data_IF_231439977636
#
_entry.id   IF_231439977636
#
_cell.length_a   1.000
_cell.length_b   1.000
_cell.length_c   1.000
_cell.angle_alpha   90.00
_cell.angle_beta   90.00
_cell.angle_gamma   90.00
#
_symmetry.space_group_name_H-M   'P 1'
#
loop_
_entity.id
_entity.type
_entity.pdbx_description
1 polymer ?
#
# COMPACT_ATOMS: atom_id res chain seq x y z
N UNK A 1 31.10 9.13 -19.15
CA UNK A 1 31.98 10.56 -18.50
C UNK A 1 31.57 10.41 -17.21
N UNK A 2 32.68 10.26 -15.67
CA UNK A 2 32.57 10.92 -14.49
C UNK A 2 31.97 11.68 -14.09
N UNK A 3 30.70 11.71 -13.18
CA UNK A 3 30.21 12.91 -12.96
C UNK A 3 31.25 13.59 -11.43
N UNK A 4 31.22 15.04 -12.22
CA UNK A 4 32.48 15.54 -11.61
C UNK A 4 31.25 16.16 -9.93
N UNK A 5 32.28 16.60 -9.39
CA UNK A 5 31.79 16.62 -7.71
C UNK A 5 30.86 17.69 -7.37
N UNK A 6 30.84 18.58 -8.36
CA UNK A 6 30.25 20.07 -8.69
C UNK A 6 28.90 19.34 -8.94
N UNK A 7 28.76 18.23 -9.63
CA UNK A 7 27.40 18.32 -10.21
C UNK A 7 26.34 17.02 -9.55
N UNK A 8 27.26 16.13 -8.67
CA UNK A 8 26.91 15.88 -8.04
C UNK A 8 26.26 16.55 -6.84
N UNK A 9 26.73 17.06 -5.91
CA UNK A 9 26.37 18.07 -5.07
C UNK A 9 25.20 19.15 -5.58
N UNK A 10 24.87 19.50 -7.16
CA UNK A 10 23.99 20.19 -7.39
C UNK A 10 22.30 19.14 -7.45
N UNK A 11 22.99 18.25 -7.42
CA UNK A 11 21.65 16.96 -8.19
C UNK A 11 21.23 16.75 -5.95
N UNK A 12 22.15 16.35 -5.18
CA UNK A 12 21.78 16.25 -4.41
C UNK A 12 21.28 17.26 -3.78
N UNK A 13 21.50 18.75 -3.84
CA UNK A 13 20.67 19.87 -3.17
C UNK A 13 19.56 19.84 -4.11
N UNK A 14 19.27 19.56 -5.17
CA UNK A 14 17.75 19.41 -6.03
C UNK A 14 16.70 18.21 -5.40
N UNK A 15 17.83 17.13 -5.13
CA UNK A 15 16.60 16.31 -4.48
C UNK A 15 15.84 16.59 -3.36
N UNK A 16 16.93 17.50 -2.45
CA UNK A 16 16.61 17.84 -1.01
C UNK A 16 15.34 18.67 -1.24
N UNK A 17 15.44 19.95 -2.17
CA UNK A 17 14.48 20.40 -2.57
C UNK A 17 12.41 19.97 -2.72
N UNK A 18 12.38 18.53 -2.94
CA UNK A 18 11.64 17.93 -2.64
C UNK A 18 10.53 17.96 -3.69
N UNK A 19 9.53 18.31 -3.50
CA UNK A 19 7.72 17.92 -4.30
C UNK A 19 7.66 19.02 -5.25
N UNK A 20 8.61 20.67 -4.52
CA UNK A 20 8.55 21.87 -4.76
C UNK A 20 9.36 22.17 -5.97
N UNK A 21 10.94 21.07 -6.23
CA UNK A 21 11.84 20.94 -7.21
C UNK A 21 11.56 21.88 -8.29
N UNK A 22 12.17 22.44 -8.86
CA UNK A 22 12.29 23.36 -10.03
C UNK A 22 14.11 23.63 -10.32
N UNK A 23 14.50 23.81 -11.24
CA UNK A 23 15.88 24.25 -12.03
C UNK A 23 16.31 25.86 -11.56
N UNK A 24 15.13 26.49 -11.66
CA UNK A 24 14.66 27.67 -10.84
C UNK A 24 15.17 28.22 -9.60
N UNK A 25 14.30 27.45 -8.96
CA UNK A 25 14.71 27.07 -7.10
C UNK A 25 16.09 26.91 -6.67
N UNK A 26 16.26 25.66 -7.76
CA UNK A 26 18.18 25.50 -7.00
C UNK A 26 18.72 26.38 -7.56
N UNK A 27 18.77 27.21 -9.06
CA UNK A 27 19.71 28.24 -8.87
C UNK A 27 19.82 29.39 -7.80
N UNK A 28 18.52 29.35 -7.42
CA UNK A 28 18.36 30.41 -6.52
C UNK A 28 19.32 30.39 -5.16
N UNK A 29 18.69 28.79 -4.90
CA UNK A 29 19.76 28.11 -3.69
C UNK A 29 20.90 28.69 -3.67
N UNK A 30 21.22 28.09 -4.93
CA UNK A 30 23.05 28.43 -5.20
C UNK A 30 23.64 30.14 -5.44
N UNK A 31 22.84 30.64 -5.60
CA UNK A 31 23.34 32.05 -6.18
C UNK A 31 24.06 32.71 -4.68
N UNK A 32 24.32 32.59 -3.85
CA UNK A 32 24.68 32.67 -2.98
C UNK A 32 26.26 32.85 -2.74
N UNK A 33 26.68 31.56 -3.82
CA UNK A 33 27.82 31.20 -3.96
C UNK A 33 28.61 31.92 -4.58
N UNK A 34 29.97 31.98 -4.59
CA UNK A 34 30.87 32.80 -5.78
C UNK A 34 30.82 32.13 -7.00
N UNK A 35 30.77 30.51 -7.05
CA UNK A 35 30.77 29.93 -8.48
C UNK A 35 29.30 28.85 -9.01
N UNK A 36 28.49 30.11 -8.61
CA UNK A 36 26.86 29.51 -8.88
C UNK A 36 26.95 29.17 -10.44
N UNK A 37 26.39 27.77 -11.09
CA UNK A 37 26.17 27.84 -12.07
C UNK A 37 25.00 28.53 -12.86
N UNK A 38 25.03 28.72 -13.93
CA UNK A 38 23.83 29.40 -14.64
C UNK A 38 22.67 28.18 -14.73
N UNK A 39 21.83 29.11 -14.57
CA UNK A 39 20.72 28.22 -15.32
C UNK A 39 20.81 27.16 -16.31
N UNK A 40 20.86 27.61 -17.92
CA UNK A 40 21.20 26.70 -18.84
C UNK A 40 22.98 25.66 -18.55
N UNK A 41 23.62 25.75 -17.86
CA UNK A 41 24.55 25.00 -17.09
C UNK A 41 23.69 24.10 -16.10
N UNK A 42 22.79 24.36 -15.22
CA UNK A 42 22.22 23.53 -14.37
C UNK A 42 20.89 22.39 -15.22
N UNK A 43 20.21 22.90 -16.59
CA UNK A 43 19.25 22.47 -17.74
C UNK A 43 20.18 21.29 -17.95
N UNK A 44 21.59 21.46 -18.60
CA UNK A 44 22.70 20.69 -19.20
C UNK A 44 22.62 19.24 -18.64
N UNK A 45 23.67 20.07 -17.00
CA UNK A 45 23.71 18.60 -16.17
C UNK A 45 22.21 18.07 -15.42
N UNK A 46 21.37 18.47 -15.19
CA UNK A 46 20.30 17.64 -15.48
C UNK A 46 19.57 16.71 -16.76
N UNK A 47 19.83 17.19 -17.95
CA UNK A 47 19.70 16.57 -19.09
C UNK A 47 20.64 15.03 -19.12
N UNK A 48 22.18 15.40 -18.85
CA UNK A 48 23.32 15.03 -19.55
C UNK A 48 23.64 13.77 -18.62
N UNK A 49 23.12 14.34 -16.90
CA UNK A 49 23.18 12.88 -15.93
C UNK A 49 21.78 12.73 -15.44
N UNK A 50 20.48 12.71 -16.53
CA UNK A 50 19.54 12.05 -15.76
C UNK A 50 18.86 12.23 -14.91
N UNK A 51 18.48 13.85 -14.27
CA UNK A 51 18.36 13.95 -13.01
C UNK A 51 16.96 12.95 -12.43
N UNK A 52 15.92 13.70 -13.29
CA UNK A 52 14.51 13.21 -13.35
C UNK A 52 14.68 11.79 -13.10
N UNK A 53 15.36 11.15 -14.13
CA UNK A 53 15.01 9.66 -14.02
C UNK A 53 15.58 8.96 -12.84
N UNK A 54 17.18 9.51 -12.18
CA UNK A 54 17.43 9.04 -10.88
C UNK A 54 16.39 9.94 -9.38
N UNK A 55 15.70 10.58 -10.19
CA UNK A 55 14.60 10.69 -9.00
C UNK A 55 13.71 9.89 -8.34
N UNK A 56 12.79 9.92 -9.98
CA UNK A 56 11.93 8.76 -10.22
C UNK A 56 12.65 7.04 -9.57
N UNK A 57 13.51 6.66 -9.48
CA UNK A 57 13.85 5.81 -9.31
C UNK A 57 13.88 5.97 -7.45
N UNK A 58 14.51 7.40 -7.40
CA UNK A 58 14.94 7.22 -5.42
C UNK A 58 13.47 7.22 -4.95
N UNK A 59 12.53 7.97 -5.58
CA UNK A 59 10.71 8.22 -5.04
C UNK A 59 10.18 6.60 -5.28
N UNK A 60 10.79 5.90 -6.68
CA UNK A 60 10.22 4.39 -6.22
C UNK A 60 10.47 3.72 -5.12
N UNK A 61 11.82 3.50 -4.85
CA UNK A 61 12.64 2.76 -3.78
C UNK A 61 12.10 3.45 -2.54
N UNK A 62 11.76 4.91 -2.16
CA UNK A 62 10.98 5.39 -0.88
C UNK A 62 9.71 4.81 -1.05
N UNK A 63 8.97 4.54 -2.11
CA UNK A 63 7.55 4.42 -1.96
C UNK A 63 7.56 2.65 -1.17
N UNK A 64 8.44 2.17 -2.64
CA UNK A 64 8.49 0.74 -1.84
C UNK A 64 8.65 0.05 -0.29
N UNK A 65 9.61 0.87 0.17
CA UNK A 65 10.19 1.15 1.25
C UNK A 65 8.94 1.46 2.67
N UNK A 66 8.04 2.38 2.10
CA UNK A 66 7.06 2.74 3.08
C UNK A 66 6.12 1.85 3.17
N UNK A 67 5.80 1.27 1.77
CA UNK A 67 4.95 0.40 1.88
C UNK A 67 4.79 -0.92 2.40
N UNK A 68 6.42 -1.26 2.55
CA UNK A 68 6.98 -2.59 2.72
C UNK A 68 7.12 -2.57 4.74
N UNK A 69 7.09 -1.37 5.45
CA UNK A 69 6.97 -1.33 6.43
C UNK A 69 5.17 -0.91 7.13
N UNK A 70 4.73 -0.18 6.25
CA UNK A 70 3.75 -0.09 6.83
C UNK A 70 2.72 -1.55 6.65
N UNK A 71 3.28 -2.38 5.45
CA UNK A 71 2.88 -3.82 5.55
C UNK A 71 3.76 -4.75 7.01
N UNK A 72 4.56 -4.69 6.59
CA UNK A 72 5.13 -5.02 8.67
C UNK A 72 4.21 -4.66 9.66
N UNK A 73 3.94 -3.28 9.92
CA UNK A 73 3.48 -2.85 10.81
C UNK A 73 2.22 -3.39 11.09
N UNK A 74 1.46 -3.56 9.62
CA UNK A 74 -0.17 -4.19 9.62
C UNK A 74 0.15 -5.57 10.63
N UNK A 75 0.68 -6.25 10.12
CA UNK A 75 1.03 -7.40 10.13
C UNK A 75 1.51 -7.67 11.87
N UNK A 76 2.11 -7.04 12.43
CA UNK A 76 2.85 -7.06 13.75
C UNK A 76 1.61 -6.74 14.51
N UNK A 77 0.83 -5.42 14.28
CA UNK A 77 -0.67 -5.59 15.17
C UNK A 77 -1.44 -6.39 14.62
N UNK A 78 -1.61 -6.97 13.75
CA UNK A 78 -2.92 -8.04 13.47
C UNK A 78 -1.89 -9.62 14.57
N UNK A 79 -0.80 -9.55 14.33
CA UNK A 79 -0.20 -10.87 15.27
C UNK A 79 -0.14 -10.43 17.02
N UNK A 80 -0.53 -9.15 17.15
CA UNK A 80 -0.46 -9.00 18.79
C UNK A 80 -1.92 -9.09 18.94
N UNK A 81 -2.68 -8.30 17.99
CA UNK A 81 -4.25 -8.29 18.52
C UNK A 81 -4.91 -9.62 18.69
N UNK A 82 -4.46 -10.44 17.64
CA UNK A 82 -4.36 -12.18 17.92
C UNK A 82 -4.14 -12.68 19.37
N UNK A 83 -2.34 -12.46 19.45
CA UNK A 83 -2.49 -13.15 20.99
C UNK A 83 -3.40 -12.35 22.12
N UNK A 84 -3.74 -11.06 22.09
CA UNK A 84 -4.19 -10.31 22.82
C UNK A 84 -5.84 -10.76 23.01
N UNK A 85 -6.72 -11.14 22.15
CA UNK A 85 -8.19 -11.95 21.87
C UNK A 85 -7.79 -13.69 22.37
N UNK A 86 -6.37 -14.15 22.33
CA UNK A 86 -6.90 -15.01 22.99
C UNK A 86 -6.24 -15.17 24.13
N UNK A 87 -5.65 -15.01 24.75
CA UNK A 87 -5.29 -14.10 26.52
C UNK A 87 -6.83 -13.80 26.74
N UNK A 88 -7.35 -13.11 26.65
CA UNK A 88 -8.88 -12.55 26.84
C UNK A 88 -9.67 -13.70 26.87
N UNK A 89 -9.92 -14.55 26.04
CA UNK A 89 -10.43 -16.10 25.81
C UNK A 89 -10.17 -16.75 27.03
N UNK A 90 -8.74 -16.94 27.47
CA UNK A 90 -8.04 -17.85 28.16
C UNK A 90 -8.30 -17.35 29.46
N UNK A 91 -8.42 -15.60 30.10
CA UNK A 91 -9.01 -15.08 30.87
C UNK A 91 -10.44 -15.52 31.46
N UNK A 92 -11.39 -15.23 30.17
CA UNK A 92 -12.95 -15.22 30.48
C UNK A 92 -13.24 -16.66 30.77
N UNK A 93 -12.20 -18.03 30.09
CA UNK A 93 -12.26 -19.38 30.28
C UNK A 93 -12.29 -19.80 31.98
N UNK A 94 -11.45 -19.48 32.05
CA UNK A 94 -10.25 -19.06 33.90
C UNK A 94 -11.42 -18.90 34.78
N UNK A 95 -11.89 -17.49 34.58
CA UNK A 95 -13.46 -17.22 35.50
C UNK A 95 -14.36 -17.90 35.29
N UNK A 96 -14.59 -18.70 34.56
CA UNK A 96 -15.39 -19.38 34.55
C UNK A 96 -15.69 -21.07 35.56
N UNK A 97 -14.12 -21.26 35.71
CA UNK A 97 -14.10 -22.17 36.06
C UNK A 97 -13.89 -22.20 38.06
N UNK A 98 -13.56 -20.86 38.16
CA UNK A 98 -13.69 -20.64 39.34
C UNK A 98 -14.87 -19.31 39.81
N UNK A 99 -15.86 -19.44 39.13
CA UNK A 99 -17.36 -18.52 39.94
C UNK A 99 -17.26 -18.72 40.98
N UNK A 100 -17.14 -17.85 42.00
CA UNK A 100 -17.19 -17.62 43.44
C UNK A 100 -16.48 -17.40 44.23
N UNK A 101 -15.21 -17.35 43.94
CA UNK A 101 -13.77 -17.20 44.14
C UNK A 101 -13.37 -15.89 43.82
N UNK A 102 -14.05 -15.66 42.93
CA UNK A 102 -13.49 -13.62 42.50
C UNK A 102 -14.93 -13.20 42.36
N UNK A 103 -14.35 -11.91 42.38
CA UNK A 103 -15.56 -10.89 42.45
C UNK A 103 -16.22 -10.80 41.01
N UNK A 104 -16.09 -11.28 39.74
CA UNK A 104 -16.47 -11.52 38.39
C UNK A 104 -17.71 -11.90 38.37
N UNK A 105 -18.54 -11.78 37.56
CA UNK A 105 -20.01 -12.01 37.25
C UNK A 105 -19.52 -13.54 36.07
N UNK A 106 -20.70 -14.44 35.64
CA UNK A 106 -20.77 -15.16 35.19
C UNK A 106 -20.69 -14.51 33.28
N UNK A 107 -21.68 -13.82 33.19
CA UNK A 107 -21.64 -12.43 32.20
C UNK A 107 -20.64 -12.09 31.75
N UNK A 108 -19.91 -11.10 32.63
CA UNK A 108 -18.51 -10.44 32.73
C UNK A 108 -17.50 -11.75 31.94
N UNK A 109 -17.72 -12.87 32.35
CA UNK A 109 -16.71 -14.44 31.92
C UNK A 109 -16.98 -14.67 30.32
N UNK A 110 -17.89 -14.68 30.40
CA UNK A 110 -18.79 -15.17 28.66
C UNK A 110 -18.14 -14.04 28.09
N UNK A 111 -18.49 -12.73 28.21
CA UNK A 111 -17.98 -11.55 27.47
C UNK A 111 -16.77 -11.48 27.46
N UNK A 112 -15.80 -11.65 27.95
CA UNK A 112 -14.66 -12.00 27.87
C UNK A 112 -13.75 -12.91 26.75
N UNK A 113 -14.65 -14.19 26.97
CA UNK A 113 -14.42 -14.84 25.76
C UNK A 113 -15.13 -14.32 24.24
N UNK A 114 -16.64 -14.08 24.46
CA UNK A 114 -16.58 -13.78 23.21
C UNK A 114 -15.98 -12.19 22.60
N UNK A 115 -15.56 -11.50 23.27
CA UNK A 115 -14.69 -10.32 22.52
C UNK A 115 -13.22 -10.93 21.87
N UNK A 116 -12.78 -11.62 23.02
CA UNK A 116 -11.52 -11.96 23.12
C UNK A 116 -11.65 -13.10 21.11
N UNK A 117 -12.57 -13.97 20.99
CA UNK A 117 -12.63 -14.36 19.44
C UNK A 117 -12.85 -13.46 18.52
N UNK A 118 -13.98 -12.45 18.74
CA UNK A 118 -14.17 -11.31 17.52
C UNK A 118 -12.47 -10.81 17.39
N UNK A 119 -12.10 -10.35 18.82
CA UNK A 119 -10.54 -9.62 18.27
C UNK A 119 -9.90 -10.93 17.58
N UNK A 120 -9.22 -12.43 17.84
CA UNK A 120 -8.84 -12.74 17.35
C UNK A 120 -8.84 -13.20 15.81
N UNK A 121 -10.80 -12.93 15.48
CA UNK A 121 -10.62 -13.36 14.10
C UNK A 121 -10.82 -12.27 13.18
N UNK A 122 -10.99 -11.02 13.50
CA UNK A 122 -11.09 -9.65 13.37
C UNK A 122 -9.08 -9.36 12.65
N UNK A 123 -8.42 -9.72 13.81
CA UNK A 123 -6.74 -9.90 13.68
C UNK A 123 -6.31 -11.01 12.20
N UNK A 124 -7.25 -12.10 12.36
CA UNK A 124 -6.79 -13.46 11.63
C UNK A 124 -7.29 -12.95 9.92
N UNK A 125 -7.94 -11.65 9.62
CA UNK A 125 -9.16 -11.41 8.35
C UNK A 125 -10.62 -11.97 8.06
N UNK A 126 -10.90 -13.04 8.99
CA UNK A 126 -11.87 -13.15 8.99
C UNK A 126 -13.35 -11.97 8.41
N UNK A 127 -13.87 -12.60 7.95
CA UNK A 127 -15.08 -11.50 7.62
C UNK A 127 -15.79 -11.29 8.48
N UNK A 128 -16.35 -10.92 9.58
CA UNK A 128 -16.55 -10.00 10.73
C UNK A 128 -17.89 -9.82 10.47
N UNK A 129 -17.77 -8.69 9.26
CA UNK A 129 -19.46 -8.49 8.34
C UNK A 129 -19.75 -9.11 7.40
N UNK A 130 -21.04 -9.83 6.88
CA UNK A 130 -21.32 -9.83 5.57
C UNK A 130 -22.25 -8.58 5.29
N UNK A 131 -21.04 -7.29 5.06
CA UNK A 131 -21.86 -6.09 4.27
C UNK A 131 -22.44 -6.81 3.33
N UNK A 132 -23.91 -6.91 3.13
CA UNK A 132 -24.87 -7.09 1.67
C UNK A 132 -24.16 -5.62 1.07
N UNK A 133 -23.60 -6.01 0.35
CA UNK A 133 -23.10 -5.23 -0.70
C UNK A 133 -24.64 -4.77 -1.79
N UNK A 134 -25.32 -4.06 -1.75
CA UNK A 134 -26.32 -3.79 -1.88
C UNK A 134 -26.10 -2.63 -3.79
N UNK A 135 -25.16 -3.26 -3.92
CA UNK A 135 -24.68 -2.44 -5.11
C UNK A 135 -25.80 -1.47 -5.65
N UNK A 136 -25.92 -0.22 -5.54
CA UNK A 136 -26.89 0.54 -6.49
C UNK A 136 -26.98 0.10 -7.90
N UNK A 137 -27.97 -0.18 -8.45
CA UNK A 137 -27.78 -0.86 -9.92
C UNK A 137 -27.31 0.71 -10.44
N UNK A 138 -26.16 0.44 -11.56
CA UNK A 138 -25.50 1.16 -12.16
C UNK A 138 -25.95 1.72 -12.74
N UNK A 139 -26.58 3.04 -13.14
CA UNK A 139 -27.37 3.74 -13.99
C UNK A 139 -27.30 3.56 -15.50
N UNK A 140 -25.81 3.03 -15.76
CA UNK A 140 -25.11 3.47 -17.01
C UNK A 140 -25.86 1.60 -17.27
N UNK A 141 -25.84 1.00 -16.56
CA UNK A 141 -26.74 -0.47 -17.15
C UNK A 141 -27.71 -0.01 -17.88
N UNK A 142 -28.75 0.67 -17.12
CA UNK A 142 -30.07 0.85 -17.10
C UNK A 142 -30.34 1.45 -18.43
N UNK A 143 -29.33 2.36 -19.07
CA UNK A 143 -29.17 3.02 -20.70
C UNK A 143 -28.95 1.59 -21.73
N UNK A 144 -28.20 0.65 -21.57
CA UNK A 144 -28.33 -0.36 -22.49
C UNK A 144 -28.97 -1.00 -23.02
N UNK A 145 -29.63 -0.97 -24.07
CA UNK A 145 -30.24 -2.28 -24.87
C UNK A 145 -30.05 -3.40 -24.37
N UNK A 146 -30.82 -4.44 -24.91
CA UNK A 146 -30.41 -5.90 -24.76
C UNK A 146 -29.39 -6.55 -25.31
N UNK A 147 -29.81 -5.78 -26.73
CA UNK A 147 -28.21 -6.04 -27.93
C UNK A 147 -26.83 -5.20 -27.34
N UNK A 148 -26.93 -4.17 -26.50
CA UNK A 148 -25.80 -3.48 -26.54
C UNK A 148 -25.10 -4.34 -24.69
N UNK A 149 -25.70 -5.00 -24.31
CA UNK A 149 -25.49 -5.62 -22.95
C UNK A 149 -24.90 -7.06 -23.69
N UNK A 150 -25.90 -7.14 -24.63
CA UNK A 150 -25.50 -9.14 -25.20
C UNK A 150 -23.67 -8.33 -25.77
N UNK A 151 -23.32 -7.50 -26.40
CA UNK A 151 -22.62 -7.01 -26.98
C UNK A 151 -21.17 -7.08 -26.01
N UNK A 152 -21.63 -6.83 -25.01
CA UNK A 152 -20.40 -6.09 -23.24
C UNK A 152 -20.18 -7.48 -22.95
N UNK A 153 -21.07 -8.27 -22.70
CA UNK A 153 -21.11 -9.53 -22.12
C UNK A 153 -19.99 -11.00 -23.14
N UNK A 154 -20.22 -10.51 -24.27
CA UNK A 154 -19.59 -11.24 -25.57
C UNK A 154 -18.02 -10.35 -25.68
N UNK A 155 -17.84 -9.20 -25.57
CA UNK A 155 -16.36 -8.54 -25.22
C UNK A 155 -15.90 -9.26 -23.79
N UNK A 156 -16.51 -9.40 -23.01
CA UNK A 156 -15.84 -9.82 -21.68
C UNK A 156 -15.39 -11.13 -21.87
N UNK A 157 -16.31 -12.22 -22.28
CA UNK A 157 -15.66 -13.69 -22.70
C UNK A 157 -14.84 -13.55 -23.83
N UNK A 158 -14.88 -12.49 -24.70
CA UNK A 158 -13.43 -12.91 -25.77
C UNK A 158 -12.28 -12.42 -24.91
N UNK A 159 -12.44 -11.35 -24.21
CA UNK A 159 -10.84 -11.43 -23.40
C UNK A 159 -10.44 -12.51 -22.58
N UNK A 160 -11.42 -13.54 -22.40
CA UNK A 160 -10.50 -14.72 -21.45
C UNK A 160 -10.61 -15.97 -22.07
N UNK A 161 -10.57 -16.09 -23.68
CA UNK A 161 -9.85 -16.93 -24.43
C UNK A 161 -8.61 -16.14 -25.14
N UNK A 162 -8.01 -15.08 -25.05
CA UNK A 162 -6.80 -14.84 -25.40
C UNK A 162 -5.56 -14.76 -24.30
N UNK A 163 -5.85 -15.21 -23.25
CA UNK A 163 -5.04 -15.63 -22.31
C UNK A 163 -4.07 -17.21 -21.92
N UNK A 164 -4.62 -17.80 -22.83
CA UNK A 164 -3.90 -19.22 -22.74
C UNK A 164 -2.81 -19.56 -22.59
N UNK A 165 -1.74 -19.19 -22.21
CA UNK A 165 -0.81 -20.24 -22.15
C UNK A 165 -0.18 -20.79 -22.92
N UNK A 166 0.80 -21.05 -24.17
CA UNK A 166 1.92 -22.26 -24.94
C UNK A 166 2.70 -23.26 -23.74
N UNK A 167 1.51 -24.04 -23.53
CA UNK A 167 2.55 -25.08 -23.13
C UNK A 167 3.60 -26.09 -23.58
N UNK A 168 4.37 -26.18 -23.39
CA UNK A 168 5.96 -26.50 -24.12
C UNK A 168 5.86 -27.85 -24.70
N UNK A 169 5.58 -28.76 -25.73
CA UNK A 169 5.76 -30.04 -26.44
C UNK A 169 6.57 -30.52 -25.79
N UNK A 170 6.37 -31.98 -25.08
CA UNK A 170 7.24 -33.04 -25.22
C UNK A 170 7.22 -34.28 -25.95
N UNK A 171 8.11 -34.39 -26.68
CA UNK A 171 7.47 -35.87 -27.69
C UNK A 171 8.87 -36.77 -26.68
N UNK A 172 8.28 -38.10 -26.46
CA UNK A 172 8.96 -39.37 -26.54
C UNK A 172 10.10 -39.76 -26.42
#
# INVERSE_FOLDING_TARGET
>A
MAEGTRVRQAFERYWRLGAQRSLRLLHDALTAEASSPTLRTLEEWSRRYHWQDRIADLERQARHADDSARIAAIREMAERHAKEGLLLQQKGAEWLTTLGAEAVTADAAIRAVVEGVKLERLARGDVTERTESRAAPDPRLDRLTDDEFDRLLGLAEGVVEGGGAARPDEPA
#
